data_IF_734581595512
#
_entry.id   IF_734581595512
#
_cell.length_a   1.000
_cell.length_b   1.000
_cell.length_c   1.000
_cell.angle_alpha   90.00
_cell.angle_beta   90.00
_cell.angle_gamma   90.00
#
_symmetry.space_group_name_H-M   'P 1'
#
loop_
_entity.id
_entity.type
_entity.pdbx_description
1 polymer ?
#
# COMPACT_ATOMS: atom_id res chain seq x y z
N UNK A 1 -11.66 -10.25 -7.00
CA UNK A 1 -12.87 -9.93 -7.97
C UNK A 1 -13.01 -8.42 -7.90
N UNK A 2 -12.84 -7.75 -6.25
CA UNK A 2 -12.81 -6.55 -6.30
C UNK A 2 -12.07 -5.57 -6.92
N UNK A 3 -10.71 -5.90 -7.30
CA UNK A 3 -9.94 -5.24 -7.64
C UNK A 3 -10.17 -4.86 -9.47
N UNK A 4 -10.60 -5.86 -9.52
CA UNK A 4 -10.86 -5.77 -11.03
C UNK A 4 -12.10 -5.14 -11.52
N UNK A 5 -12.92 -5.34 -10.62
CA UNK A 5 -14.27 -4.33 -10.30
C UNK A 5 -13.98 -3.03 -10.26
N UNK A 6 -12.83 -2.48 -9.90
CA UNK A 6 -12.64 -1.19 -9.01
C UNK A 6 -11.79 -0.37 -10.69
N UNK A 7 -11.05 -1.51 -10.79
CA UNK A 7 -10.19 -1.14 -12.61
C UNK A 7 -10.85 -1.11 -13.65
N UNK A 8 -11.96 -1.63 -13.52
CA UNK A 8 -13.52 -1.71 -14.87
C UNK A 8 -14.40 -0.49 -14.91
N UNK A 9 -14.00 0.15 -13.24
CA UNK A 9 -14.74 1.80 -12.66
C UNK A 9 -16.39 0.79 -12.18
N UNK A 10 -16.74 -0.64 -12.08
CA UNK A 10 -17.60 -0.72 -11.13
C UNK A 10 -17.47 -0.80 -9.81
N UNK A 11 -17.35 0.67 -9.55
CA UNK A 11 -17.24 1.06 -8.48
C UNK A 11 -18.19 0.29 -7.17
N UNK A 12 -19.33 0.23 -7.27
CA UNK A 12 -20.46 -0.16 -6.35
C UNK A 12 -20.16 -1.62 -6.33
N UNK A 13 -19.69 -2.75 -6.82
CA UNK A 13 -19.14 -3.63 -6.98
C UNK A 13 -18.28 -4.19 -6.62
N UNK A 14 -16.91 -3.13 -6.72
CA UNK A 14 -15.59 -3.48 -6.42
C UNK A 14 -15.95 -2.96 -4.85
N UNK A 15 -16.84 -1.90 -4.25
CA UNK A 15 -17.04 -1.62 -2.26
C UNK A 15 -17.07 -3.10 -2.02
N UNK A 16 -18.39 -3.87 -2.62
CA UNK A 16 -19.44 -4.86 -2.42
C UNK A 16 -18.44 -6.16 -1.95
N UNK A 17 -17.63 -6.23 -2.94
CA UNK A 17 -16.25 -7.57 -3.11
C UNK A 17 -15.71 -7.40 -2.08
N UNK A 18 -14.94 -5.63 -1.85
CA UNK A 18 -13.92 -4.91 -0.93
C UNK A 18 -14.31 -5.62 0.26
N UNK A 19 -15.06 -4.89 0.65
CA UNK A 19 -16.00 -5.00 2.43
C UNK A 19 -16.05 -6.19 2.30
N UNK A 20 -16.99 -7.40 1.75
CA UNK A 20 -17.46 -8.82 1.74
C UNK A 20 -16.17 -9.63 2.15
N UNK A 21 -14.75 -9.68 1.88
CA UNK A 21 -13.54 -9.84 1.78
C UNK A 21 -12.90 -9.24 3.32
N UNK A 22 -13.19 -8.41 3.96
CA UNK A 22 -13.09 -8.04 5.30
C UNK A 22 -13.24 -9.23 6.31
N UNK A 23 -12.03 -10.02 6.57
CA UNK A 23 -12.46 -11.09 7.90
C UNK A 23 -12.64 -10.67 9.11
N UNK A 24 -13.14 -10.25 9.95
CA UNK A 24 -13.22 -9.68 11.51
C UNK A 24 -12.61 -10.80 12.13
N UNK A 25 -13.07 -11.92 11.96
CA UNK A 25 -12.46 -13.35 12.81
C UNK A 25 -11.27 -13.77 13.03
N UNK A 26 -10.36 -13.64 12.04
CA UNK A 26 -8.69 -12.73 11.56
C UNK A 26 -7.92 -12.60 12.97
N UNK A 27 -7.27 -12.91 13.36
CA UNK A 27 -7.15 -11.63 14.46
C UNK A 27 -5.08 -11.52 14.29
N UNK A 28 -4.48 -12.15 13.44
CA UNK A 28 -3.03 -11.24 13.61
C UNK A 28 -2.92 -10.15 14.19
N UNK A 29 -1.41 -10.04 14.57
CA UNK A 29 -1.27 -8.82 14.76
C UNK A 29 -1.26 -7.64 14.07
N UNK A 30 -0.78 -8.33 12.63
CA UNK A 30 -0.90 -7.46 11.52
C UNK A 30 -1.44 -8.02 10.44
N UNK A 31 -2.37 -7.62 9.56
CA UNK A 31 -2.43 -8.28 8.37
C UNK A 31 -2.56 -7.09 7.13
N UNK A 32 -1.48 -7.18 5.98
CA UNK A 32 -1.49 -6.85 5.17
C UNK A 32 -2.49 -6.00 4.02
N UNK A 33 -2.98 -7.60 3.53
CA UNK A 33 -3.98 -8.03 3.11
C UNK A 33 -5.22 -7.40 2.90
N UNK A 34 -5.81 -7.74 4.69
CA UNK A 34 -6.61 -7.26 5.49
C UNK A 34 -6.94 -5.37 4.92
N UNK A 35 -5.71 -4.40 5.45
CA UNK A 35 -5.61 -3.30 5.29
C UNK A 35 -5.78 -2.81 3.81
N UNK A 36 -5.34 -3.42 2.69
CA UNK A 36 -5.32 -3.25 1.62
C UNK A 36 -6.92 -3.70 1.09
N UNK A 37 -7.43 -4.23 1.37
CA UNK A 37 -9.00 -4.30 1.29
C UNK A 37 -9.90 -3.64 1.71
N UNK A 38 -9.28 -2.87 3.59
CA UNK A 38 -10.02 -2.05 3.95
C UNK A 38 -9.58 -0.48 3.00
N UNK A 39 -8.59 -0.07 2.85
CA UNK A 39 -7.61 1.00 2.00
C UNK A 39 -8.47 0.87 0.39
N UNK A 40 -8.67 -0.31 -0.22
CA UNK A 40 -9.55 -0.26 -2.08
C UNK A 40 -10.77 -0.33 -1.64
N UNK A 41 -11.48 -0.78 -0.58
CA UNK A 41 -12.89 -0.41 -0.25
C UNK A 41 -13.59 0.86 -0.26
N UNK A 42 -12.06 1.83 0.73
CA UNK A 42 -12.21 3.58 1.15
C UNK A 42 -12.25 3.90 -0.48
N UNK A 43 -11.39 3.59 -1.26
CA UNK A 43 -11.26 4.41 -2.61
C UNK A 43 -12.58 4.24 -3.41
N UNK A 44 -13.36 2.59 -3.20
CA UNK A 44 -14.45 2.57 -4.01
C UNK A 44 -15.68 3.12 -3.54
N UNK A 45 -15.62 3.33 -1.98
CA UNK A 45 -16.81 4.06 -2.00
C UNK A 45 -16.51 5.40 -1.83
N UNK A 46 -15.42 6.18 -1.96
CA UNK A 46 -15.35 7.51 -2.06
C UNK A 46 -15.38 7.76 -3.74
N UNK A 47 -15.55 6.98 -4.48
CA UNK A 47 -15.49 7.06 -5.83
C UNK A 47 -17.42 6.50 -6.15
N UNK A 48 -17.99 6.68 -5.34
CA UNK A 48 -19.45 6.49 -5.42
C UNK A 48 -19.99 7.70 -4.15
N UNK A 49 -19.03 8.60 -4.04
CA UNK A 49 -19.62 9.55 -3.55
C UNK A 49 -19.90 9.57 -1.81
N UNK A 50 -19.43 8.71 -1.32
CA UNK A 50 -19.78 8.57 0.09
C UNK A 50 -18.57 8.34 1.01
N UNK A 51 -18.40 9.78 1.00
CA UNK A 51 -16.93 10.04 1.88
C UNK A 51 -16.93 10.00 3.23
N UNK A 52 -18.22 10.05 3.90
CA UNK A 52 -18.44 9.50 5.37
C UNK A 52 -17.87 7.93 5.35
N UNK A 53 -18.32 6.95 4.42
CA UNK A 53 -18.10 5.71 4.47
C UNK A 53 -16.40 5.34 4.25
N UNK A 54 -16.11 6.01 3.32
CA UNK A 54 -14.83 6.14 3.30
C UNK A 54 -13.83 6.22 4.04
N UNK A 55 -14.27 7.28 5.15
CA UNK A 55 -13.44 7.96 5.84
C UNK A 55 -13.54 6.71 7.05
N UNK A 56 -15.18 6.41 7.49
CA UNK A 56 -14.60 5.43 8.58
C UNK A 56 -14.00 3.75 8.20
N UNK A 57 -13.98 3.92 7.24
CA UNK A 57 -13.14 2.39 6.17
C UNK A 57 -11.52 2.65 6.97
N UNK A 58 -10.95 4.14 6.50
CA UNK A 58 -9.75 4.36 6.92
C UNK A 58 -10.03 4.36 8.14
N UNK A 59 -10.47 4.44 9.18
CA UNK A 59 -9.75 4.98 10.62
C UNK A 59 -10.13 3.63 11.08
N UNK A 60 -10.62 2.52 10.56
CA UNK A 60 -11.15 0.54 10.61
C UNK A 60 -9.34 0.64 10.29
N UNK A 61 -8.44 0.97 9.17
CA UNK A 61 -7.32 0.29 8.67
C UNK A 61 -6.60 0.92 9.75
N UNK A 62 -6.46 2.09 10.04
CA UNK A 62 -5.48 2.93 11.16
C UNK A 62 -5.23 2.41 12.46
N UNK A 63 -7.00 1.72 13.38
CA UNK A 63 -7.18 0.87 14.23
C UNK A 63 -5.98 -0.33 14.12
N UNK A 64 -6.34 -0.94 12.89
CA UNK A 64 -5.60 -2.44 12.65
C UNK A 64 -4.33 -1.99 12.24
N UNK A 65 -3.62 -1.10 12.20
CA UNK A 65 -2.33 -1.11 11.86
C UNK A 65 -1.89 -0.15 13.35
N UNK A 66 -2.12 0.61 14.32
CA UNK A 66 -2.03 1.01 15.42
C UNK A 66 -1.40 -0.54 16.30
N UNK A 67 -3.00 -1.10 16.07
CA UNK A 67 -2.80 -2.64 16.71
C UNK A 67 -1.72 -3.48 16.67
N UNK A 68 -1.41 -3.22 15.22
CA UNK A 68 0.30 -4.12 14.53
C UNK A 68 1.59 -3.37 15.25
N UNK A 69 1.35 -1.73 15.57
CA UNK A 69 2.47 -1.49 15.76
C UNK A 69 2.60 -1.70 17.50
N UNK A 70 1.64 -1.62 18.19
CA UNK A 70 1.29 -2.36 19.76
C UNK A 70 2.10 -3.85 19.61
N UNK A 71 1.71 -4.39 19.32
CA UNK A 71 2.43 -5.73 18.98
C UNK A 71 4.04 -6.02 18.76
N UNK A 72 4.42 -5.26 18.11
CA UNK A 72 6.02 -4.93 17.72
C UNK A 72 6.13 -4.77 15.83
N UNK A 73 4.64 -4.90 15.41
CA UNK A 73 5.23 -5.24 13.94
C UNK A 73 5.88 -3.96 13.59
N UNK A 74 6.89 -3.92 12.89
CA UNK A 74 7.98 -2.44 12.26
C UNK A 74 9.15 -3.47 11.04
N UNK A 75 8.00 -3.91 9.87
CA UNK A 75 8.77 -4.37 8.70
C UNK A 75 8.03 -3.09 7.49
N UNK A 76 8.76 -3.23 6.38
CA UNK A 76 8.41 -2.57 5.18
C UNK A 76 6.98 -1.94 4.89
N UNK A 77 6.14 -3.46 4.96
CA UNK A 77 4.63 -3.22 4.66
C UNK A 77 3.68 -2.39 5.74
N UNK A 78 3.90 -2.46 6.78
CA UNK A 78 3.58 -1.55 8.04
C UNK A 78 3.55 -0.01 7.73
N UNK A 79 4.78 0.27 7.27
CA UNK A 79 5.03 1.75 6.85
C UNK A 79 4.54 2.07 5.20
N UNK A 80 4.44 1.16 4.43
CA UNK A 80 3.80 0.98 3.08
C UNK A 80 1.96 1.55 3.38
N UNK A 81 1.45 0.79 4.09
CA UNK A 81 0.29 0.71 4.51
C UNK A 81 -0.16 2.31 4.87
N UNK A 82 0.74 2.64 5.83
CA UNK A 82 0.97 3.95 6.65
C UNK A 82 0.21 5.44 5.57
N UNK A 83 1.56 5.02 4.83
CA UNK A 83 1.46 6.02 3.75
C UNK A 83 0.35 5.84 2.58
N UNK A 84 -0.12 4.79 2.31
CA UNK A 84 -1.38 4.52 2.15
C UNK A 84 -2.14 5.32 2.50
N UNK A 85 -2.67 5.33 3.20
CA UNK A 85 -3.54 5.97 4.53
C UNK A 85 -3.77 7.43 4.27
N UNK A 86 -2.73 7.83 4.55
CA UNK A 86 -1.79 9.11 4.34
C UNK A 86 -2.30 9.51 3.33
N UNK A 87 -1.83 9.43 2.17
CA UNK A 87 -2.02 9.60 0.93
C UNK A 87 -3.55 10.01 0.61
N UNK A 88 -4.43 9.06 1.16
CA UNK A 88 -6.01 9.24 0.63
C UNK A 88 -6.54 9.93 1.41
N UNK A 89 -6.16 10.49 2.68
CA UNK A 89 -6.27 12.09 3.29
C UNK A 89 -5.89 13.12 3.10
N UNK A 90 -5.17 13.73 1.81
CA UNK A 90 -4.24 14.38 1.52
C UNK A 90 -2.99 15.02 1.76
N UNK A 91 -3.14 13.96 3.09
CA UNK A 91 -1.45 14.19 3.61
C UNK A 91 -0.35 13.48 3.10
N UNK A 92 0.26 14.43 1.84
CA UNK A 92 1.27 13.84 0.76
C UNK A 92 2.17 14.17 2.27
N UNK A 93 2.91 14.95 2.48
CA UNK A 93 4.51 15.26 3.14
C UNK A 93 4.32 14.18 4.07
N UNK A 94 3.61 13.68 5.20
CA UNK A 94 3.77 12.58 5.56
C UNK A 94 3.64 11.09 5.54
N UNK A 95 2.88 11.10 4.28
CA UNK A 95 2.69 9.85 3.19
C UNK A 95 4.10 9.74 2.60
N UNK A 96 4.78 10.67 1.87
CA UNK A 96 6.14 10.74 1.00
C UNK A 96 7.25 10.02 2.61
N UNK A 97 7.33 10.60 3.66
CA UNK A 97 7.77 10.17 5.16
C UNK A 97 7.74 9.15 5.05
N UNK A 98 6.40 8.37 5.09
CA UNK A 98 6.54 6.24 5.45
C UNK A 98 6.55 5.91 4.33
N UNK A 99 6.89 6.88 3.20
CA UNK A 99 7.46 5.68 1.79
C UNK A 99 8.76 5.82 2.11
N UNK A 100 9.87 6.81 2.65
CA UNK A 100 11.09 6.61 2.85
C UNK A 100 11.76 5.90 4.06
N UNK A 101 10.46 5.67 5.02
CA UNK A 101 10.56 4.31 6.44
C UNK A 101 9.97 3.20 5.52
N UNK A 102 9.61 2.63 4.46
CA UNK A 102 9.26 1.75 3.92
C UNK A 102 10.73 1.53 2.92
N UNK A 103 10.81 2.45 2.30
CA UNK A 103 12.28 1.88 1.64
C UNK A 103 13.44 1.78 2.64
N UNK A 104 13.55 2.45 3.35
CA UNK A 104 14.52 1.78 4.37
C UNK A 104 14.63 0.65 5.35
N UNK A 105 13.32 -0.14 5.50
CA UNK A 105 13.19 -1.40 5.75
C UNK A 105 13.24 -2.42 4.72
N UNK A 106 13.34 -1.83 3.61
CA UNK A 106 13.74 -2.85 2.59
C UNK A 106 12.48 -2.58 1.48
N UNK A 107 11.24 -2.33 1.44
CA UNK A 107 10.75 -1.93 0.92
C UNK A 107 11.36 -1.34 -0.80
N UNK A 108 11.25 -3.00 -1.76
CA UNK A 108 11.48 -3.11 -3.08
C UNK A 108 10.60 -3.13 -4.19
N UNK A 109 9.24 -3.21 -4.27
CA UNK A 109 8.44 -3.44 -4.79
C UNK A 109 8.49 -2.17 -6.14
N UNK A 110 9.01 -1.30 -6.72
CA UNK A 110 8.30 -0.31 -7.46
C UNK A 110 7.19 -0.69 -8.39
N UNK A 111 7.21 -1.56 -8.94
CA UNK A 111 5.57 -2.24 -9.55
C UNK A 111 4.51 -2.07 -9.09
N UNK A 112 4.57 -1.85 -7.89
CA UNK A 112 3.34 -1.34 -6.62
C UNK A 112 2.84 0.13 -6.55
N UNK A 113 4.22 0.47 -6.96
CA UNK A 113 4.20 2.18 -6.76
C UNK A 113 3.50 2.70 -8.10
N UNK A 114 3.67 2.18 -9.46
CA UNK A 114 3.35 2.25 -10.61
C UNK A 114 1.59 2.57 -10.79
N UNK A 115 1.16 0.92 -10.14
CA UNK A 115 0.00 0.71 -10.49
C UNK A 115 -0.94 1.14 -9.61
N UNK A 116 -0.02 1.21 -8.01
CA UNK A 116 -1.45 1.24 -7.08
C UNK A 116 -2.16 2.48 -7.09
N UNK A 117 -3.41 2.94 -7.70
CA UNK A 117 -3.97 4.24 -7.80
C UNK A 117 -4.93 4.48 -6.52
N UNK A 118 -4.08 4.44 -5.51
CA UNK A 118 -4.52 4.87 -4.22
C UNK A 118 -3.67 5.78 -3.54
N UNK A 119 -2.21 6.11 -4.70
CA UNK A 119 -1.12 6.51 -4.84
C UNK A 119 -0.78 7.55 -6.07
N UNK A 120 -2.19 7.94 -6.18
CA UNK A 120 -2.12 8.54 -7.42
C UNK A 120 -1.87 10.18 -7.30
N UNK A 121 -2.57 10.67 -6.34
CA UNK A 121 -2.17 12.13 -5.37
C UNK A 121 -0.30 11.99 -5.33
N UNK A 122 0.00 11.56 -5.13
CA UNK A 122 1.81 11.41 -5.05
C UNK A 122 2.42 11.37 -6.57
N UNK A 123 2.09 11.04 -7.63
CA UNK A 123 2.58 10.68 -9.00
C UNK A 123 3.33 11.95 -9.45
N UNK A 124 2.75 12.75 -9.02
CA UNK A 124 3.82 14.13 -10.00
C UNK A 124 4.65 14.66 -8.57
N UNK A 125 4.70 13.97 -7.65
CA UNK A 125 5.45 14.30 -6.30
C UNK A 125 6.86 14.32 -7.12
N UNK A 126 8.12 15.12 -6.81
CA UNK A 126 9.28 15.07 -7.09
C UNK A 126 10.21 14.22 -6.16
N UNK A 127 9.66 13.61 -5.31
CA UNK A 127 10.06 13.15 -3.95
C UNK A 127 9.88 11.36 -4.09
N UNK A 128 8.48 11.56 -4.89
CA UNK A 128 7.78 10.29 -5.50
C UNK A 128 9.01 9.51 -6.22
N UNK A 129 9.14 10.24 -7.24
CA UNK A 129 9.56 9.71 -8.75
C UNK A 129 11.15 9.52 -8.01
N UNK A 130 12.10 10.61 -7.26
CA UNK A 130 12.75 10.10 -6.84
C UNK A 130 12.74 8.71 -6.10
N UNK A 131 12.15 8.57 -5.15
CA UNK A 131 12.00 7.33 -4.62
C UNK A 131 11.58 6.24 -5.00
N UNK A 132 10.67 6.08 -6.03
CA UNK A 132 11.30 5.01 -7.07
C UNK A 132 11.72 4.89 -7.95
N UNK A 133 12.63 5.59 -8.56
CA UNK A 133 13.94 5.68 -8.89
C UNK A 133 14.79 5.08 -8.38
N UNK A 134 15.37 5.26 -7.23
CA UNK A 134 16.12 4.43 -6.51
C UNK A 134 15.87 3.31 -6.03
N UNK A 135 14.83 3.01 -6.15
CA UNK A 135 14.37 1.68 -5.65
C UNK A 135 14.49 0.78 -7.43
N UNK A 136 13.95 1.15 -7.91
CA UNK A 136 14.49 0.61 -9.43
C UNK A 136 15.65 0.04 -9.69
N UNK A 137 16.85 1.48 -8.87
CA UNK A 137 18.04 1.32 -9.16
C UNK A 137 19.06 0.11 -8.53
N UNK A 138 18.58 0.16 -7.24
CA UNK A 138 18.40 -1.04 -5.95
C UNK A 138 18.01 -2.19 -6.61
N UNK A 139 17.36 -3.17 -7.42
CA UNK A 139 16.94 -3.85 -8.24
C UNK A 139 17.49 -4.41 -9.01
N UNK A 140 17.95 -3.25 -10.05
CA UNK A 140 18.80 -3.49 -11.27
C UNK A 140 20.12 -3.89 -10.53
N UNK A 141 21.06 -3.19 -9.78
CA UNK A 141 22.05 -3.33 -9.37
C UNK A 141 22.21 -4.68 -8.51
N UNK A 142 21.14 -5.16 -7.48
CA UNK A 142 21.12 -6.67 -7.25
C UNK A 142 21.01 -7.61 -7.82
N UNK A 143 19.92 -7.24 -9.38
CA UNK A 143 20.29 -8.45 -10.29
C UNK A 143 21.22 -8.48 -11.51
N UNK A 144 22.06 -7.36 -11.54
CA UNK A 144 23.26 -7.58 -11.73
C UNK A 144 24.52 -7.97 -10.99
N UNK A 145 24.06 -7.92 -9.36
CA UNK A 145 25.55 -9.18 -8.74
C UNK A 145 25.12 -10.37 -9.22
N UNK A 146 24.00 -10.15 -9.23
CA UNK A 146 23.65 -12.11 -8.79
C UNK A 146 24.34 -12.36 -10.40
N UNK A 147 23.98 -11.64 -11.57
CA UNK A 147 24.20 -12.26 -12.81
C UNK A 147 26.05 -12.41 -13.09
N UNK A 148 26.37 -11.43 -12.27
CA UNK A 148 28.03 -11.38 -11.87
C UNK A 148 28.39 -12.72 -11.33
N UNK A 149 28.06 -13.59 -10.61
CA UNK A 149 28.76 -14.27 -10.39
C UNK A 149 28.53 -16.43 -10.56
N UNK A 150 29.51 -15.95 -11.01
CA UNK A 150 29.59 -17.46 -11.89
C UNK A 150 29.36 -18.55 -11.31
N UNK A 151 27.88 -19.20 -11.77
CA UNK A 151 27.72 -20.90 -11.19
C UNK A 151 28.74 -21.28 -10.64
N UNK A 152 29.39 -21.07 -9.43
CA UNK A 152 29.80 -21.93 -8.74
C UNK A 152 28.93 -23.58 -8.59
N UNK A 153 29.04 -23.99 -9.54
CA UNK A 153 28.98 -25.48 -9.77
C UNK A 153 29.56 -26.62 -7.95
N UNK A 154 28.67 -26.75 -7.74
CA UNK A 154 28.44 -27.47 -6.49
C UNK A 154 28.56 -28.94 -7.09
#
# INVERSE_FOLDING_TARGET
LGMIALVRGDYANARRLLTGAIDESENPAYNGEQIMALTLAALATELIGDSEGAAQLLRDAERKIQRGRLNGVDHADIYYSEAVILTMRDESDPALEKLQEAYNRGFREQWVLDIDGRLAPLHDRPEFQVLKNRISEDVQQARAEINAQPVAML
#
